data_IF_066392006334
#
_entry.id   IF_066392006334
#
_cell.length_a   1.000
_cell.length_b   1.000
_cell.length_c   1.000
_cell.angle_alpha   90.00
_cell.angle_beta   90.00
_cell.angle_gamma   90.00
#
_symmetry.space_group_name_H-M   'P 1'
#
loop_
_entity.id
_entity.type
_entity.pdbx_description
1 polymer ?
#
# COMPACT_ATOMS: atom_id res chain seq x y z
N UNK A 1 14.26 74.71 -20.59
CA UNK A 1 13.36 73.65 -19.80
C UNK A 1 12.28 73.11 -20.67
N UNK A 2 12.09 71.69 -20.84
CA UNK A 2 12.90 70.33 -19.82
C UNK A 2 14.02 69.98 -20.91
N UNK A 3 15.25 69.76 -21.00
CA UNK A 3 16.13 68.47 -20.14
C UNK A 3 16.07 67.42 -20.72
N UNK A 4 17.21 67.50 -21.52
CA UNK A 4 18.53 66.10 -20.49
C UNK A 4 18.73 64.79 -20.61
N UNK A 5 19.43 64.35 -21.76
CA UNK A 5 20.30 63.72 -21.45
C UNK A 5 20.89 62.57 -20.42
N UNK A 6 21.26 61.10 -20.78
CA UNK A 6 22.64 61.10 -22.02
C UNK A 6 22.43 60.02 -22.31
N UNK A 7 23.73 59.14 -23.15
CA UNK A 7 24.39 57.99 -23.50
C UNK A 7 24.87 56.82 -22.46
N UNK A 8 25.11 56.28 -22.75
CA UNK A 8 26.42 55.71 -23.63
C UNK A 8 26.65 53.93 -23.60
N UNK A 9 26.60 53.25 -24.92
CA UNK A 9 28.13 52.76 -25.77
C UNK A 9 28.13 51.37 -25.71
N UNK A 10 28.96 50.85 -26.78
CA UNK A 10 29.76 50.01 -27.22
C UNK A 10 29.64 48.33 -26.49
N UNK A 11 29.86 47.16 -27.61
CA UNK A 11 30.65 46.31 -27.61
C UNK A 11 30.48 45.89 -28.97
N UNK A 12 31.00 45.54 -29.85
CA UNK A 12 32.06 44.79 -30.25
C UNK A 12 32.34 43.42 -31.56
N UNK A 13 32.39 43.36 -32.63
CA UNK A 13 32.96 42.74 -33.23
C UNK A 13 33.37 41.24 -33.52
N UNK A 14 33.12 41.04 -35.22
CA UNK A 14 32.80 39.56 -35.57
C UNK A 14 34.29 38.45 -35.61
N UNK A 15 33.93 37.09 -35.86
CA UNK A 15 34.83 36.42 -36.44
C UNK A 15 35.85 35.58 -35.53
N UNK A 16 35.67 34.29 -35.80
CA UNK A 16 36.15 33.38 -36.90
C UNK A 16 35.85 31.76 -36.41
N UNK A 17 36.03 31.08 -37.24
CA UNK A 17 36.01 29.44 -37.50
C UNK A 17 36.67 28.50 -36.35
N UNK A 18 36.62 27.41 -36.18
CA UNK A 18 37.16 25.75 -36.67
C UNK A 18 35.71 24.90 -36.40
N UNK A 19 36.19 23.96 -37.25
CA UNK A 19 35.77 22.84 -37.72
C UNK A 19 36.43 21.62 -36.44
N UNK A 20 34.45 21.20 -36.80
CA UNK A 20 34.59 19.62 -36.85
C UNK A 20 35.24 18.95 -35.37
N UNK A 21 34.10 18.12 -34.43
CA UNK A 21 33.80 16.70 -33.79
C UNK A 21 32.81 16.70 -33.60
N UNK A 22 32.43 15.53 -34.58
CA UNK A 22 31.16 14.43 -33.86
C UNK A 22 31.40 13.99 -32.87
N UNK A 23 31.08 13.92 -31.71
CA UNK A 23 30.93 12.66 -30.89
C UNK A 23 29.88 12.06 -30.58
N UNK A 24 29.33 10.86 -31.16
CA UNK A 24 28.02 10.53 -31.65
C UNK A 24 27.75 9.92 -30.23
N UNK A 25 26.64 11.00 -29.39
CA UNK A 25 26.00 9.90 -28.34
C UNK A 25 25.62 8.33 -28.44
N UNK A 26 26.27 7.37 -28.00
CA UNK A 26 25.67 6.13 -27.96
C UNK A 26 24.38 5.97 -27.19
N UNK A 27 23.41 5.92 -27.77
CA UNK A 27 22.15 5.77 -27.23
C UNK A 27 21.82 4.34 -26.75
N UNK A 28 22.39 4.39 -25.60
CA UNK A 28 22.03 3.07 -24.47
C UNK A 28 20.92 2.93 -24.99
N UNK A 29 20.80 2.20 -25.64
CA UNK A 29 19.41 1.09 -25.81
C UNK A 29 19.07 0.60 -24.26
N UNK A 30 18.28 1.10 -24.07
CA UNK A 30 17.75 0.80 -21.99
C UNK A 30 17.22 -0.82 -22.91
N UNK A 31 17.35 -1.44 -23.00
CA UNK A 31 17.26 -3.35 -23.38
C UNK A 31 16.14 -3.17 -21.79
N UNK A 32 14.63 -3.16 -21.94
CA UNK A 32 13.81 -3.49 -21.37
C UNK A 32 14.10 -5.13 -21.52
N UNK A 33 14.69 -6.24 -21.16
CA UNK A 33 14.69 -7.31 -20.73
C UNK A 33 13.62 -7.36 -19.60
N UNK A 34 12.73 -8.01 -19.98
CA UNK A 34 12.01 -8.95 -18.39
C UNK A 34 12.49 -9.44 -17.61
N UNK A 35 13.12 -8.59 -16.62
CA UNK A 35 13.79 -8.96 -15.40
C UNK A 35 13.23 -10.48 -15.27
N UNK A 36 14.26 -11.46 -15.69
CA UNK A 36 13.93 -12.78 -15.44
C UNK A 36 13.66 -12.81 -14.00
N UNK A 37 12.80 -13.18 -13.43
CA UNK A 37 12.40 -13.40 -11.70
C UNK A 37 13.52 -14.32 -11.44
N UNK A 38 14.11 -14.07 -10.19
CA UNK A 38 15.67 -15.12 -9.89
C UNK A 38 14.99 -16.38 -9.08
N UNK A 39 15.32 -17.49 -9.75
CA UNK A 39 14.74 -18.85 -8.95
C UNK A 39 15.38 -18.51 -7.24
N UNK A 40 14.76 -19.21 -6.47
CA UNK A 40 15.04 -19.16 -5.05
C UNK A 40 16.26 -19.54 -4.73
N UNK A 41 17.21 -18.53 -4.09
CA UNK A 41 19.11 -18.64 -3.48
C UNK A 41 18.90 -19.63 -2.26
N UNK A 42 19.73 -20.82 -2.46
CA UNK A 42 20.45 -21.56 -2.34
C UNK A 42 19.85 -21.73 -0.24
N UNK A 43 20.55 -20.21 0.13
CA UNK A 43 20.59 -20.07 1.75
C UNK A 43 19.14 -19.88 2.11
N UNK A 44 18.16 -19.65 1.33
CA UNK A 44 16.39 -19.83 1.39
C UNK A 44 15.74 -20.95 1.48
N UNK A 45 16.77 -22.01 1.47
CA UNK A 45 15.60 -23.18 0.39
C UNK A 45 15.85 -23.85 2.20
N UNK A 46 16.77 -23.49 3.08
CA UNK A 46 15.83 -24.48 4.38
C UNK A 46 14.90 -24.16 5.08
N UNK A 47 14.70 -22.61 5.18
CA UNK A 47 13.39 -21.80 5.74
C UNK A 47 12.51 -22.11 4.91
N UNK A 48 12.50 -22.21 3.62
CA UNK A 48 11.14 -22.47 2.97
C UNK A 48 10.92 -24.11 2.54
N UNK A 49 11.76 -24.82 2.95
CA UNK A 49 11.57 -26.64 3.25
C UNK A 49 10.80 -26.42 4.44
N UNK A 50 11.11 -25.75 5.46
CA UNK A 50 10.32 -25.99 7.33
C UNK A 50 8.98 -25.67 6.82
N UNK A 51 8.23 -24.52 6.15
CA UNK A 51 7.02 -24.29 5.76
C UNK A 51 6.57 -25.16 5.05
N UNK A 52 7.20 -25.94 4.22
CA UNK A 52 6.80 -27.14 3.00
C UNK A 52 6.56 -27.78 4.47
N UNK A 53 7.50 -28.49 5.07
CA UNK A 53 7.31 -29.69 5.71
C UNK A 53 6.07 -29.52 6.91
N UNK A 54 5.83 -28.60 7.39
CA UNK A 54 4.75 -27.95 8.42
C UNK A 54 3.52 -28.15 8.01
N UNK A 55 3.49 -27.64 6.75
CA UNK A 55 2.30 -27.99 5.87
C UNK A 55 1.73 -29.48 5.30
N UNK A 56 2.71 -29.62 4.82
CA UNK A 56 2.22 -31.97 4.84
C UNK A 56 2.25 -32.28 6.09
N UNK A 57 2.66 -31.95 7.48
CA UNK A 57 2.64 -32.83 8.23
C UNK A 57 1.87 -32.35 9.40
N UNK A 58 0.89 -31.18 8.36
CA UNK A 58 -0.53 -30.57 8.94
C UNK A 58 0.02 -29.96 10.46
N UNK A 59 0.97 -29.42 10.68
CA UNK A 59 1.32 -28.77 12.24
C UNK A 59 0.97 -27.12 12.00
N UNK A 60 0.03 -26.66 12.58
CA UNK A 60 -0.16 -25.38 12.66
C UNK A 60 0.26 -24.74 13.76
N UNK A 61 1.25 -25.13 14.64
CA UNK A 61 2.21 -24.51 15.39
C UNK A 61 3.48 -24.32 14.99
N UNK A 62 3.67 -25.16 13.89
CA UNK A 62 5.13 -24.86 12.91
C UNK A 62 4.95 -23.96 12.31
N UNK A 63 3.45 -23.50 11.21
CA UNK A 63 3.41 -22.87 10.57
C UNK A 63 2.76 -21.29 11.56
N UNK A 64 2.37 -21.57 12.58
CA UNK A 64 2.58 -20.43 13.38
C UNK A 64 3.89 -19.52 13.87
N UNK A 65 4.77 -20.72 14.11
CA UNK A 65 5.85 -20.12 14.73
C UNK A 65 6.44 -19.08 13.65
N UNK A 66 6.36 -19.85 12.07
CA UNK A 66 7.12 -18.81 10.95
C UNK A 66 6.69 -17.72 10.44
N UNK A 67 5.16 -17.15 11.73
CA UNK A 67 4.91 -15.75 10.76
C UNK A 67 5.55 -14.68 11.59
N UNK A 68 5.77 -13.66 10.76
CA UNK A 68 6.10 -12.49 11.02
C UNK A 68 4.77 -11.47 11.79
N UNK A 69 4.30 -11.58 13.28
CA UNK A 69 3.68 -10.64 13.14
C UNK A 69 3.55 -9.10 13.74
N UNK A 70 2.84 -8.49 13.63
CA UNK A 70 0.86 -8.92 13.33
C UNK A 70 0.93 -9.32 11.74
N UNK A 71 0.37 -10.78 11.46
CA UNK A 71 -0.06 -10.85 10.43
C UNK A 71 -1.07 -9.79 9.78
N UNK A 72 -0.44 -9.01 8.85
CA UNK A 72 -2.39 -7.79 8.01
C UNK A 72 -3.15 -8.81 7.37
N UNK A 73 -4.04 -8.65 7.44
CA UNK A 73 -5.62 -8.56 6.77
C UNK A 73 -5.94 -7.42 5.80
N UNK A 74 -6.61 -8.16 4.88
CA UNK A 74 -7.65 -7.25 4.45
C UNK A 74 -8.78 -6.63 5.06
N UNK A 75 -8.55 -4.97 4.99
CA UNK A 75 -9.48 -4.31 5.79
C UNK A 75 -11.23 -4.79 5.41
N UNK A 76 -11.75 -5.40 6.32
CA UNK A 76 -12.04 -4.69 7.75
C UNK A 76 -11.58 -5.91 8.89
N UNK A 77 -11.14 -7.16 7.76
CA UNK A 77 -10.92 -8.17 8.48
C UNK A 77 -9.48 -7.92 9.47
N UNK A 78 -9.85 -8.08 11.02
CA UNK A 78 -8.79 -7.73 11.94
C UNK A 78 -7.52 -8.37 11.67
N UNK A 79 -6.12 -7.96 12.10
CA UNK A 79 -4.64 -8.72 12.17
C UNK A 79 -4.28 -8.83 12.74
N UNK A 80 -4.10 -10.09 13.14
CA UNK A 80 -3.46 -11.62 13.93
C UNK A 80 -2.29 -11.20 15.08
N UNK A 81 -2.47 -10.92 15.66
CA UNK A 81 -1.00 -10.09 16.57
C UNK A 81 -0.22 -11.03 17.41
N UNK A 82 -0.71 -12.40 17.02
CA UNK A 82 0.47 -12.96 17.99
C UNK A 82 -0.30 -14.44 17.69
N UNK A 83 1.04 -16.05 17.89
CA UNK A 83 0.69 -17.40 17.38
C UNK A 83 -0.65 -17.71 18.02
N UNK A 84 -1.38 -17.33 19.43
CA UNK A 84 -2.50 -17.87 19.83
C UNK A 84 -3.68 -16.73 19.18
N UNK A 85 -3.34 -15.84 18.57
CA UNK A 85 -4.61 -15.66 17.70
C UNK A 85 -4.57 -16.82 16.61
N UNK A 86 -3.15 -16.74 15.83
CA UNK A 86 -3.33 -17.43 14.82
C UNK A 86 -3.80 -18.76 14.54
N UNK A 87 -3.71 -19.58 15.45
CA UNK A 87 -4.17 -21.28 16.00
C UNK A 87 -5.79 -20.99 16.19
N UNK A 88 -5.86 -19.81 16.95
CA UNK A 88 -7.61 -20.09 16.62
C UNK A 88 -8.53 -19.33 15.35
N UNK A 89 -7.45 -19.03 14.65
CA UNK A 89 -8.02 -18.58 13.33
C UNK A 89 -7.65 -19.29 12.52
N UNK A 90 -6.91 -20.12 12.39
CA UNK A 90 -5.84 -21.29 11.51
C UNK A 90 -6.47 -21.63 10.52
N UNK A 91 -7.81 -22.33 10.79
CA UNK A 91 -8.57 -22.65 9.37
C UNK A 91 -9.10 -21.69 8.35
N UNK A 92 -9.57 -20.63 8.66
CA UNK A 92 -10.06 -19.44 8.28
C UNK A 92 -8.97 -18.48 7.43
N UNK A 93 -7.70 -19.15 7.38
CA UNK A 93 -6.59 -18.15 6.98
C UNK A 93 -5.57 -19.28 6.16
N UNK A 94 -5.32 -20.74 6.58
CA UNK A 94 -4.83 -21.33 5.89
C UNK A 94 -5.71 -23.07 6.08
N UNK A 95 -6.74 -22.46 4.95
CA UNK A 95 -7.60 -23.39 4.94
C UNK A 95 -7.23 -24.88 4.02
N UNK A 96 -7.48 -26.33 3.41
CA UNK A 96 -7.38 -27.11 3.15
C UNK A 96 -6.24 -26.63 1.29
N UNK A 97 -7.20 -25.48 0.69
CA UNK A 97 -6.41 -25.10 -0.27
C UNK A 97 -5.49 -24.56 -0.36
N UNK A 98 -4.88 -23.40 0.61
CA UNK A 98 -3.90 -23.17 0.37
C UNK A 98 -2.34 -24.02 1.31
N UNK A 99 -3.20 -24.82 2.14
CA UNK A 99 -2.45 -25.77 3.13
C UNK A 99 -1.66 -26.61 1.61
N UNK A 100 -2.72 -26.97 1.11
CA UNK A 100 -2.34 -28.07 -0.06
C UNK A 100 -1.30 -27.50 -1.42
N UNK A 101 -1.50 -26.12 -1.30
CA UNK A 101 -0.59 -25.60 -2.20
C UNK A 101 0.83 -25.76 -1.60
N UNK A 102 0.77 -25.20 -0.40
CA UNK A 102 2.09 -25.03 0.44
C UNK A 102 2.86 -26.63 0.16
N UNK A 103 1.72 -27.17 0.81
CA UNK A 103 2.73 -28.77 0.76
C UNK A 103 2.94 -29.50 -0.39
N UNK A 104 2.64 -29.12 -1.81
CA UNK A 104 2.75 -29.58 -3.42
C UNK A 104 3.69 -28.78 -3.84
N UNK A 105 4.27 -28.00 -3.18
CA UNK A 105 5.17 -27.02 -3.48
C UNK A 105 6.42 -27.54 -4.03
N UNK A 106 7.51 -26.58 -4.38
CA UNK A 106 9.04 -27.17 -4.66
C UNK A 106 9.75 -26.03 -4.40
N UNK A 107 10.86 -26.30 -3.88
CA UNK A 107 11.80 -24.82 -3.49
C UNK A 107 12.92 -24.65 -4.79
N UNK A 108 12.34 -25.13 -5.73
CA UNK A 108 12.84 -24.75 -7.29
C UNK A 108 12.04 -24.66 -8.22
N UNK A 109 10.30 -24.78 -8.08
CA UNK A 109 9.57 -23.81 -8.81
C UNK A 109 8.46 -23.24 -8.67
N UNK A 110 8.12 -23.14 -7.11
CA UNK A 110 7.59 -22.76 -7.12
C UNK A 110 7.89 -21.18 -5.84
N UNK A 111 9.07 -21.59 -5.56
CA UNK A 111 9.36 -19.99 -4.61
C UNK A 111 10.63 -19.39 -5.90
N UNK A 112 10.09 -18.42 -5.45
CA UNK A 112 10.98 -17.61 -6.21
C UNK A 112 11.51 -15.95 -5.13
N UNK A 113 12.89 -15.44 -5.18
CA UNK A 113 13.25 -14.38 -4.36
C UNK A 113 13.11 -12.86 -5.32
N UNK A 114 12.31 -12.30 -4.98
CA UNK A 114 11.68 -10.80 -5.41
C UNK A 114 12.68 -9.58 -4.98
N UNK A 115 13.87 -9.38 -5.32
CA UNK A 115 14.58 -8.92 -4.80
C UNK A 115 14.22 -7.96 -3.16
N UNK A 116 14.32 -7.23 -3.28
CA UNK A 116 14.38 -6.36 -1.67
C UNK A 116 12.51 -6.27 -1.12
N UNK A 117 11.81 -7.74 -1.53
CA UNK A 117 10.17 -7.38 -1.53
C UNK A 117 10.02 -9.01 -0.36
N UNK A 118 11.47 -10.20 -0.99
CA UNK A 118 11.10 -11.39 0.08
C UNK A 118 10.85 -12.42 -0.86
N UNK A 119 10.41 -13.43 -0.63
CA UNK A 119 10.59 -14.59 -1.26
C UNK A 119 9.23 -14.99 -1.77
N UNK A 120 8.92 -15.27 -2.71
CA UNK A 120 7.38 -15.42 -3.16
C UNK A 120 6.61 -16.99 -3.27
N UNK A 121 5.64 -17.40 -2.93
CA UNK A 121 5.32 -18.84 -3.57
C UNK A 121 4.12 -17.98 -4.92
N UNK A 122 4.20 -19.23 -5.71
CA UNK A 122 3.57 -19.00 -6.95
C UNK A 122 3.23 -17.28 -7.64
N UNK A 123 2.09 -16.79 -7.40
CA UNK A 123 1.79 -15.68 -8.28
C UNK A 123 1.52 -14.90 -6.73
N UNK A 124 2.28 -15.02 -5.50
CA UNK A 124 2.03 -14.34 -4.51
C UNK A 124 1.09 -14.62 -3.36
N UNK A 125 0.80 -16.04 -3.31
CA UNK A 125 0.21 -16.10 -2.91
C UNK A 125 0.44 -16.59 -1.14
N UNK A 126 1.93 -16.73 -0.81
CA UNK A 126 2.17 -16.57 0.46
C UNK A 126 3.50 -15.95 0.49
N UNK A 127 3.77 -14.75 1.36
CA UNK A 127 5.52 -14.06 1.41
C UNK A 127 6.22 -14.12 2.76
N UNK A 128 7.24 -14.92 2.31
CA UNK A 128 8.50 -14.33 3.30
C UNK A 128 9.32 -13.79 3.37
N UNK A 129 9.43 -13.26 4.45
CA UNK A 129 11.25 -12.25 4.36
C UNK A 129 12.41 -13.37 4.34
N UNK A 130 13.50 -12.42 4.29
CA UNK A 130 14.94 -12.83 4.22
C UNK A 130 14.70 -14.13 5.19
N UNK A 131 14.79 -13.89 6.87
CA UNK A 131 14.52 -14.68 8.03
C UNK A 131 13.37 -16.04 7.94
N UNK A 132 12.90 -15.78 6.65
CA UNK A 132 11.87 -17.61 6.59
C UNK A 132 10.96 -16.80 7.10
N UNK A 133 10.36 -15.36 7.82
CA UNK A 133 9.07 -15.17 8.19
C UNK A 133 7.91 -14.99 7.59
N UNK A 134 6.41 -15.66 7.45
CA UNK A 134 5.50 -15.38 6.81
C UNK A 134 4.97 -13.93 6.34
N UNK A 135 5.87 -12.81 6.28
CA UNK A 135 5.64 -11.65 5.96
C UNK A 135 4.06 -11.16 5.55
N UNK A 136 3.68 -12.07 4.65
CA UNK A 136 2.00 -11.53 3.63
C UNK A 136 1.54 -12.43 3.72
N UNK A 137 0.15 -12.82 3.63
CA UNK A 137 -0.80 -14.08 2.55
C UNK A 137 -1.71 -13.08 1.76
N UNK A 138 -1.33 -13.31 0.81
CA UNK A 138 -2.59 -12.49 -0.74
C UNK A 138 -3.73 -13.35 -0.44
N UNK A 139 -3.71 -15.17 -0.41
CA UNK A 139 -4.67 -15.57 -0.51
C UNK A 139 -5.77 -15.42 0.80
N UNK A 140 -7.03 -15.10 0.37
CA UNK A 140 -8.19 -14.98 0.95
C UNK A 140 -9.10 -16.51 0.89
N UNK A 141 -8.86 -16.71 2.35
CA UNK A 141 -10.16 -18.60 2.06
C UNK A 141 -11.68 -17.63 2.02
N UNK A 142 -12.46 -18.91 1.64
CA UNK A 142 -13.98 -18.35 1.28
C UNK A 142 -14.62 -18.32 2.62
N UNK A 143 -13.80 -18.92 4.08
CA UNK A 143 -14.44 -18.25 5.25
C UNK A 143 -14.21 -16.84 5.48
N UNK A 144 -13.03 -16.48 5.05
CA UNK A 144 -12.29 -15.53 5.26
C UNK A 144 -12.46 -14.31 4.57
N UNK A 145 -13.37 -14.41 3.64
CA UNK A 145 -13.94 -13.37 2.88
C UNK A 145 -15.58 -13.24 3.41
N UNK A 146 -15.91 -14.49 3.58
CA UNK A 146 -17.38 -14.43 4.34
C UNK A 146 -17.56 -13.27 5.43
N UNK A 147 -16.64 -13.08 6.44
CA UNK A 147 -16.50 -12.86 8.05
C UNK A 147 -16.06 -11.53 7.29
N UNK A 148 -15.15 -10.90 6.37
CA UNK A 148 -15.07 -9.91 5.71
C UNK A 148 -16.56 -8.78 5.24
N UNK A 149 -17.00 -9.74 4.39
CA UNK A 149 -18.78 -9.45 4.11
C UNK A 149 -19.80 -9.00 4.95
N UNK A 150 -19.44 -10.13 6.37
CA UNK A 150 -20.18 -9.62 7.35
C UNK A 150 -19.98 -8.31 8.32
N UNK A 151 -18.70 -7.91 8.36
CA UNK A 151 -18.00 -7.18 9.17
C UNK A 151 -18.21 -5.47 8.06
N UNK A 152 -18.01 -5.79 7.01
CA UNK A 152 -18.67 -4.85 6.19
C UNK A 152 -20.07 -4.44 5.93
N UNK A 153 -20.66 -5.51 5.91
CA UNK A 153 -22.19 -5.19 6.65
C UNK A 153 -22.61 -4.61 7.45
N UNK A 154 -21.88 -5.08 8.57
CA UNK A 154 -21.83 -4.49 10.64
C UNK A 154 -21.26 -2.61 10.12
N UNK A 155 -20.63 -2.69 9.89
CA UNK A 155 -19.93 -0.92 9.39
C UNK A 155 -21.26 -0.49 8.43
N UNK A 156 -21.96 -1.20 7.23
CA UNK A 156 -22.83 -0.18 6.50
C UNK A 156 -23.66 0.28 8.12
N UNK A 157 -24.31 -0.72 8.87
CA UNK A 157 -25.77 -0.41 9.33
C UNK A 157 -24.65 0.62 10.56
N UNK A 158 -23.82 0.86 10.89
CA UNK A 158 -23.22 1.90 11.89
C UNK A 158 -23.00 3.05 11.43
N UNK A 159 -23.00 3.39 9.88
CA UNK A 159 -22.44 4.34 9.37
C UNK A 159 -23.78 5.44 9.30
N UNK A 160 -23.73 6.78 9.42
CA UNK A 160 -25.09 7.46 8.83
C UNK A 160 -25.02 7.61 7.36
N UNK A 161 -26.41 7.40 7.07
CA UNK A 161 -27.08 7.28 5.63
C UNK A 161 -26.47 7.70 4.48
N UNK A 162 -25.85 8.98 4.78
CA UNK A 162 -25.48 9.35 3.61
C UNK A 162 -24.37 9.04 2.84
N UNK A 163 -23.70 8.06 4.26
CA UNK A 163 -22.42 7.23 3.79
C UNK A 163 -22.37 5.88 3.86
N UNK A 164 -23.84 5.22 3.92
CA UNK A 164 -23.77 3.65 4.55
C UNK A 164 -23.72 3.20 2.90
N UNK A 165 -24.06 3.65 1.78
CA UNK A 165 -23.49 3.03 0.64
C UNK A 165 -22.06 2.66 0.06
N UNK A 166 -21.79 1.55 0.04
CA UNK A 166 -20.06 1.29 -0.72
C UNK A 166 -20.19 -0.07 -0.95
N UNK A 167 -18.77 -0.20 -2.09
CA UNK A 167 -18.46 -1.55 -2.71
C UNK A 167 -17.51 -1.95 -1.22
N UNK A 168 -16.77 -1.33 -1.12
CA UNK A 168 -15.40 -1.81 -0.37
C UNK A 168 -15.20 -0.54 0.64
N UNK A 169 -14.87 -0.75 1.90
CA UNK A 169 -14.30 -0.05 2.87
C UNK A 169 -12.49 -0.07 2.94
N UNK A 170 -12.08 1.03 2.26
CA UNK A 170 -10.61 1.03 1.78
C UNK A 170 -9.70 1.36 2.84
N UNK A 171 -10.19 2.82 3.45
CA UNK A 171 -9.19 3.00 5.59
C UNK A 171 -10.43 3.13 6.44
N UNK A 172 -10.03 3.23 7.38
CA UNK A 172 -10.44 4.34 8.54
C UNK A 172 -9.75 4.59 9.18
N UNK A 173 -9.22 5.99 9.86
CA UNK A 173 -8.20 6.22 10.70
C UNK A 173 -8.78 7.48 11.48
N UNK A 174 -8.24 7.72 12.76
CA UNK A 174 -7.82 8.32 13.33
C UNK A 174 -6.96 9.62 13.53
N UNK A 175 -7.10 10.44 13.51
CA UNK A 175 -6.07 11.74 13.67
C UNK A 175 -6.20 12.39 14.81
N UNK A 176 -5.69 12.94 15.23
CA UNK A 176 -5.70 14.27 15.96
C UNK A 176 -7.37 15.09 16.53
N UNK A 177 -7.15 15.18 15.09
CA UNK A 177 -8.62 16.36 15.01
C UNK A 177 -9.93 15.56 14.15
N UNK A 178 -9.87 14.18 13.23
CA UNK A 178 -10.67 13.99 12.38
C UNK A 178 -11.07 12.06 12.89
N UNK A 179 -12.20 11.47 12.43
CA UNK A 179 -11.97 10.44 12.10
C UNK A 179 -12.47 10.34 10.48
N UNK A 180 -11.55 10.06 9.81
CA UNK A 180 -11.47 9.81 8.29
C UNK A 180 -11.81 8.56 7.98
N UNK A 181 -12.28 8.53 6.76
CA UNK A 181 -12.85 7.11 5.79
C UNK A 181 -12.82 7.38 4.43
N UNK A 182 -12.00 6.24 3.69
CA UNK A 182 -12.35 6.38 2.32
C UNK A 182 -12.98 4.99 1.82
N UNK A 183 -14.05 4.98 0.85
CA UNK A 183 -14.81 3.79 0.50
C UNK A 183 -14.53 3.80 -1.05
N UNK A 184 -14.34 2.83 -1.58
CA UNK A 184 -14.51 2.09 -2.79
C UNK A 184 -15.88 2.39 -2.81
N UNK A 185 -16.63 3.32 -3.94
CA UNK A 185 -18.02 3.76 -4.84
C UNK A 185 -17.92 2.50 -5.46
N UNK A 186 -17.01 2.39 -6.71
CA UNK A 186 -17.18 1.96 -7.98
C UNK A 186 -16.16 1.65 -8.82
N UNK A 187 -16.19 1.19 -9.67
CA UNK A 187 -14.46 1.09 -10.44
C UNK A 187 -14.11 2.53 -10.08
N UNK A 188 -12.66 2.60 -9.77
CA UNK A 188 -11.63 3.32 -9.27
C UNK A 188 -12.53 5.07 -9.20
N UNK A 189 -13.37 5.19 -8.52
CA UNK A 189 -14.01 5.83 -7.71
C UNK A 189 -13.96 5.37 -6.16
N UNK A 190 -13.81 7.12 -5.37
CA UNK A 190 -13.62 6.70 -4.21
C UNK A 190 -14.00 7.62 -3.54
N UNK A 191 -14.99 7.89 -2.41
CA UNK A 191 -15.58 8.96 -1.27
C UNK A 191 -14.48 9.11 0.15
N UNK A 192 -14.52 10.10 0.00
CA UNK A 192 -13.96 10.61 1.47
C UNK A 192 -15.09 11.41 2.29
N UNK A 193 -15.21 10.38 3.44
CA UNK A 193 -15.88 11.02 4.62
C UNK A 193 -15.15 11.53 6.05
N UNK A 194 -15.20 12.23 6.52
CA UNK A 194 -14.82 12.69 7.85
C UNK A 194 -15.77 13.37 8.52
N UNK A 195 -15.46 13.16 10.01
CA UNK A 195 -16.30 13.47 10.89
C UNK A 195 -14.81 14.43 11.95
N UNK A 196 -15.54 15.42 12.73
CA UNK A 196 -14.51 16.06 13.77
C UNK A 196 -14.08 14.89 15.06
N UNK A 197 -13.21 14.59 15.66
CA UNK A 197 -13.01 13.80 17.04
C UNK A 197 -14.12 13.76 17.91
N UNK A 198 -14.57 12.81 17.84
CA UNK A 198 -15.53 12.31 19.48
C UNK A 198 -16.73 12.61 18.69
N UNK A 199 -17.20 12.70 17.58
CA UNK A 199 -19.07 12.48 16.79
C UNK A 199 -18.51 10.98 16.48
N UNK A 200 -19.76 10.32 16.58
CA UNK A 200 -19.89 8.73 16.23
C UNK A 200 -19.89 8.76 14.92
N UNK A 201 -19.63 7.59 13.87
CA UNK A 201 -19.79 8.00 12.74
C UNK A 201 -21.49 7.60 12.11
N UNK A 202 -22.49 7.10 13.15
CA UNK A 202 -23.84 7.38 12.84
C UNK A 202 -24.51 8.58 12.88
N UNK A 203 -23.45 9.68 13.19
CA UNK A 203 -24.08 11.74 13.16
C UNK A 203 -23.38 11.84 11.38
N UNK A 204 -24.22 12.77 10.86
CA UNK A 204 -23.53 13.17 9.78
C UNK A 204 -22.20 13.50 9.65
N UNK A 205 -21.76 13.09 8.50
CA UNK A 205 -20.37 13.54 8.54
C UNK A 205 -20.14 14.95 8.63
N UNK A 206 -19.05 15.38 8.35
CA UNK A 206 -18.97 17.18 8.81
C UNK A 206 -17.96 16.99 6.88
N UNK A 207 -17.57 16.30 6.72
CA UNK A 207 -16.68 16.58 5.11
C UNK A 207 -17.34 14.96 4.30
N UNK A 208 -17.93 15.42 3.09
CA UNK A 208 -17.81 14.10 2.57
C UNK A 208 -17.32 14.63 0.78
N UNK A 209 -16.32 14.04 0.48
CA UNK A 209 -16.32 14.49 -1.09
C UNK A 209 -16.07 13.07 -1.65
N UNK A 210 -16.16 13.34 -3.13
CA UNK A 210 -16.36 12.27 -4.28
C UNK A 210 -15.76 12.26 -5.11
N UNK A 211 -15.51 11.12 -6.26
CA UNK A 211 -15.13 11.36 -7.08
C UNK A 211 -13.65 11.30 -6.71
N UNK A 212 -12.29 10.63 -5.78
CA UNK A 212 -11.66 10.44 -5.19
C UNK A 212 -11.02 9.80 -6.38
N UNK A 213 -9.47 9.47 -6.12
CA UNK A 213 -8.55 8.65 -6.99
C UNK A 213 -7.15 8.03 -6.44
N UNK A 214 -6.92 6.80 -6.47
CA UNK A 214 -6.04 6.27 -6.18
C UNK A 214 -4.50 6.70 -6.91
N UNK A 215 -3.93 7.32 -6.35
CA UNK A 215 -2.46 7.82 -7.23
C UNK A 215 -1.62 6.33 -6.18
N UNK A 216 -1.03 5.85 -7.26
CA UNK A 216 0.35 4.75 -6.34
C UNK A 216 1.72 5.96 -6.53
N UNK A 217 2.79 5.33 -5.88
CA UNK A 217 3.72 5.96 -5.95
C UNK A 217 4.71 4.97 -6.01
N UNK A 218 5.29 4.60 -7.23
CA UNK A 218 6.39 3.94 -7.02
C UNK A 218 5.84 2.33 -7.45
N UNK A 219 6.51 1.36 -6.62
CA UNK A 219 6.22 -0.28 -6.79
C UNK A 219 6.49 -0.41 -5.28
N UNK A 220 7.02 0.41 -4.47
CA UNK A 220 7.00 -0.15 -2.78
C UNK A 220 5.52 -0.28 -2.23
N UNK A 221 4.36 -0.14 -2.74
CA UNK A 221 2.75 0.09 -1.90
C UNK A 221 2.32 1.38 -1.73
N UNK A 222 3.02 1.94 -1.22
CA UNK A 222 2.84 3.89 -1.09
C UNK A 222 2.37 4.09 -1.93
N UNK A 223 0.84 4.79 -1.68
CA UNK A 223 -0.61 5.19 -2.69
C UNK A 223 -0.54 6.51 -1.80
N UNK A 224 -2.12 6.71 -2.68
CA UNK A 224 -2.75 8.39 -1.66
C UNK A 224 -4.01 8.24 -2.17
N UNK A 225 -5.21 8.31 -1.61
CA UNK A 225 -6.01 8.95 -2.12
C UNK A 225 -6.50 10.60 -2.14
N UNK A 226 -6.56 10.86 -3.29
CA UNK A 226 -6.60 12.45 -3.47
C UNK A 226 -8.32 12.78 -4.00
N UNK A 227 -8.41 13.58 -3.29
CA UNK A 227 -9.86 14.10 -3.19
C UNK A 227 -9.55 15.86 -3.62
N UNK A 228 -10.92 16.59 -4.75
CA UNK A 228 -10.89 18.06 -4.25
C UNK A 228 -12.10 18.76 -4.20
N UNK A 229 -12.14 20.00 -3.68
CA UNK A 229 -13.02 20.52 -3.71
C UNK A 229 -13.00 22.02 -3.99
N UNK A 230 -13.09 22.71 -4.78
CA UNK A 230 -12.81 24.19 -5.34
C UNK A 230 -11.65 23.93 -5.05
N UNK A 231 -10.76 24.71 -4.17
CA UNK A 231 -9.13 25.27 -4.05
C UNK A 231 -8.67 24.16 -3.17
N UNK A 232 -9.53 23.11 -2.49
CA UNK A 232 -9.18 22.66 -1.46
C UNK A 232 -8.62 20.86 -2.26
N UNK A 233 -7.63 20.59 -1.88
CA UNK A 233 -7.07 19.19 -2.32
C UNK A 233 -6.69 18.41 -1.07
N UNK A 234 -7.38 17.53 -0.71
CA UNK A 234 -7.33 16.28 0.24
C UNK A 234 -6.80 15.18 0.10
N UNK A 235 -5.21 14.90 0.71
CA UNK A 235 -4.46 13.75 0.11
C UNK A 235 -4.61 12.35 1.51
N UNK A 236 -5.42 11.46 1.67
CA UNK A 236 -4.89 10.44 2.03
C UNK A 236 -4.19 9.61 1.85
N UNK A 237 -2.21 10.04 2.17
CA UNK A 237 -1.45 9.33 2.11
C UNK A 237 -0.99 8.02 3.12
N UNK A 238 -1.24 6.99 2.37
CA UNK A 238 -0.90 5.79 2.88
C UNK A 238 0.59 5.30 2.66
N UNK A 239 1.42 4.68 4.12
CA UNK A 239 2.58 4.62 4.48
C UNK A 239 3.11 3.03 4.20
N UNK A 240 3.24 2.25 3.26
CA UNK A 240 3.45 0.82 3.73
C UNK A 240 5.13 0.57 4.50
N UNK A 241 5.59 0.90 3.42
CA UNK A 241 7.34 0.88 3.69
C UNK A 241 7.68 2.28 4.48
N UNK A 242 8.11 1.81 5.84
CA UNK A 242 8.32 2.87 6.40
C UNK A 242 9.31 2.21 7.95
N UNK A 243 10.19 2.77 8.30
CA UNK A 243 10.82 2.56 9.64
C UNK A 243 9.77 2.48 10.72
N UNK A 244 10.06 1.38 11.81
CA UNK A 244 9.23 1.00 12.70
C UNK A 244 8.02 1.77 13.68
N UNK A 245 8.31 2.82 13.73
CA UNK A 245 8.07 3.93 14.62
C UNK A 245 6.96 5.14 13.98
N UNK A 246 6.98 4.83 12.12
CA UNK A 246 6.49 5.70 11.15
C UNK A 246 4.62 5.60 11.60
N UNK A 247 3.61 6.51 11.20
CA UNK A 247 2.07 6.28 11.18
C UNK A 247 1.94 5.52 10.05
N UNK A 248 0.99 4.61 9.91
CA UNK A 248 0.44 3.90 9.09
C UNK A 248 0.31 4.94 7.91
N UNK A 249 -0.21 6.63 8.29
CA UNK A 249 -0.45 7.38 7.01
C UNK A 249 -0.26 8.50 7.73
N UNK A 250 -0.75 9.14 6.38
CA UNK A 250 -0.98 10.87 7.22
C UNK A 250 -2.17 11.42 6.18
N UNK A 251 -2.55 12.81 7.11
CA UNK A 251 -3.62 13.31 5.86
C UNK A 251 -2.75 14.79 5.65
N UNK A 252 -3.15 15.20 4.17
CA UNK A 252 -2.97 16.32 3.81
C UNK A 252 -3.86 17.08 3.25
N UNK A 253 -4.38 18.10 3.84
CA UNK A 253 -5.11 19.77 3.42
C UNK A 253 -4.54 20.24 2.50
N UNK A 254 -4.61 20.95 1.11
CA UNK A 254 -3.82 22.34 0.99
C UNK A 254 -5.13 22.45 0.41
N UNK A 255 -4.95 24.22 0.22
CA UNK A 255 -5.62 24.75 -0.31
C UNK A 255 -4.57 26.16 -1.26
N UNK A 256 -5.16 26.00 -2.86
CA UNK A 256 -4.59 26.84 -3.56
C UNK A 256 -2.66 26.16 -3.42
N UNK A 257 -2.35 25.09 -3.35
CA UNK A 257 -1.43 24.48 -3.41
C UNK A 257 -0.09 24.66 -1.87
N UNK A 258 -0.85 25.67 -1.25
CA UNK A 258 -0.34 25.51 0.42
C UNK A 258 -1.00 24.70 0.97
N UNK A 259 0.06 24.15 2.13
CA UNK A 259 0.07 22.80 2.88
C UNK A 259 -0.92 23.93 4.36
N UNK A 260 -2.14 23.55 4.32
CA UNK A 260 -2.84 23.85 5.54
C UNK A 260 -3.18 22.71 6.59
N UNK A 261 -3.15 21.49 6.49
CA UNK A 261 -3.17 21.04 7.46
C UNK A 261 -2.19 19.49 7.02
N UNK A 262 -1.65 18.89 8.00
CA UNK A 262 -1.01 18.01 7.96
C UNK A 262 -0.93 16.88 9.32
N UNK A 263 -1.65 16.05 8.90
CA UNK A 263 -1.77 15.24 10.39
C UNK A 263 -1.84 13.72 10.68
N UNK A 264 -0.76 12.97 11.38
CA UNK A 264 -0.66 11.81 11.26
C UNK A 264 -1.53 10.84 11.41
N UNK A 265 -1.62 10.02 11.00
CA UNK A 265 -2.80 8.89 11.60
C UNK A 265 -2.41 8.15 12.76
N UNK A 266 -3.17 8.28 13.88
CA UNK A 266 -2.92 8.02 15.52
C UNK A 266 -3.37 6.13 15.43
N UNK A 267 -4.24 5.88 14.56
CA UNK A 267 -4.65 4.60 14.52
C UNK A 267 -5.62 4.47 13.62
N UNK A 268 -5.58 3.36 12.86
CA UNK A 268 -6.11 2.77 11.75
C UNK A 268 -7.83 1.63 12.49
N UNK A 269 -8.57 2.59 12.14
CA UNK A 269 -9.53 1.28 13.19
C UNK A 269 -10.15 0.20 12.35
#
# INVERSE_FOLDING_TARGET
MPHALSSRTYSAIHRLSRLGLFAGLLLGSLSLAPQALAALEAEYVPQVQALIDAAKAGDPQAIAKQIAYPLKREYPLPDIQNPQQMLTRFQQVFDSKLLSQIAHSTTENNWETMGWRGIMLDHGSVWLDFDGKISGINYQSPEEAKLRDELIAQQKLMLHESVREFASPVLAWETARFTIRVDAIDNNQYRYAAWAKGKSLSEKPDLVLKKGQLVREGTGGNHSFQFKSGPYRYVCDVIVLSAEESPVGRLYVYKNDQLLVQEPVIKAL
#
